data_IF_956974651472
#
_entry.id   IF_956974651472
#
_cell.length_a   1.000
_cell.length_b   1.000
_cell.length_c   1.000
_cell.angle_alpha   90.00
_cell.angle_beta   90.00
_cell.angle_gamma   90.00
#
_symmetry.space_group_name_H-M   'P 1'
#
loop_
_entity.id
_entity.type
_entity.pdbx_description
1 polymer ?
#
# COMPACT_ATOMS: atom_id res chain seq x y z
N UNK A 1 21.64 2.11 -8.74
CA UNK A 1 20.40 2.33 -8.60
C UNK A 1 19.49 2.65 -9.60
N UNK A 2 19.11 1.76 -9.97
CA UNK A 2 17.67 2.30 -11.01
C UNK A 2 17.02 3.11 -10.28
N UNK A 3 16.51 4.27 -10.50
CA UNK A 3 15.54 5.00 -9.72
C UNK A 3 14.14 4.40 -10.29
N UNK A 4 13.40 4.31 -9.03
CA UNK A 4 12.05 3.70 -9.24
C UNK A 4 11.42 4.46 -9.58
N UNK A 5 10.56 4.26 -10.60
CA UNK A 5 9.34 5.62 -11.44
C UNK A 5 7.52 4.51 -10.63
N UNK A 6 6.92 6.04 -10.07
CA UNK A 6 5.71 5.28 -10.04
C UNK A 6 4.81 6.53 -10.40
N UNK A 7 3.57 5.57 -11.36
CA UNK A 7 2.64 6.33 -11.99
C UNK A 7 1.60 7.18 -11.10
N UNK A 8 1.24 8.23 -11.19
CA UNK A 8 0.16 8.72 -10.50
C UNK A 8 -0.87 9.45 -11.85
N UNK A 9 -1.93 8.53 -11.36
CA UNK A 9 -3.23 9.07 -11.85
C UNK A 9 -4.09 10.57 -11.63
N UNK A 10 -4.26 11.56 -12.63
CA UNK A 10 -5.32 12.13 -12.02
C UNK A 10 -6.65 12.18 -11.69
N UNK A 11 -7.74 12.83 -10.86
CA UNK A 11 -8.99 13.02 -11.02
C UNK A 11 -9.70 12.43 -12.85
N UNK A 12 -8.94 13.46 -13.68
CA UNK A 12 -9.47 13.91 -15.49
C UNK A 12 -8.90 12.66 -15.86
N UNK A 13 -7.76 11.34 -14.83
CA UNK A 13 -7.59 11.04 -16.38
C UNK A 13 -5.62 10.82 -16.58
N UNK A 14 -5.55 11.65 -16.14
CA UNK A 14 -3.89 12.50 -16.62
C UNK A 14 -3.28 11.34 -15.74
N UNK A 15 -2.11 10.51 -16.20
CA UNK A 15 -1.19 9.99 -15.78
C UNK A 15 0.03 10.73 -16.21
N UNK A 16 0.80 10.60 -14.76
CA UNK A 16 2.04 11.48 -14.57
C UNK A 16 2.87 10.53 -13.72
N UNK A 17 3.98 10.30 -14.82
CA UNK A 17 5.36 9.11 -14.16
C UNK A 17 6.86 10.47 -13.49
N UNK A 18 6.85 9.60 -12.23
CA UNK A 18 7.86 10.47 -11.24
C UNK A 18 8.95 9.30 -10.93
N UNK A 19 9.97 9.94 -11.45
CA UNK A 19 11.21 9.40 -11.31
C UNK A 19 11.66 9.99 -9.77
N UNK A 20 11.69 8.85 -8.74
CA UNK A 20 12.08 9.07 -7.58
C UNK A 20 13.22 9.37 -7.26
N UNK A 21 14.02 10.29 -6.51
CA UNK A 21 14.82 10.90 -6.03
C UNK A 21 15.03 10.89 -4.81
N UNK A 22 15.09 9.79 -3.81
CA UNK A 22 14.81 9.81 -2.67
C UNK A 22 16.19 10.07 -1.63
N UNK A 23 16.07 10.76 -0.31
CA UNK A 23 16.70 11.15 0.35
C UNK A 23 17.46 9.67 1.42
N UNK A 24 16.29 9.08 1.49
CA UNK A 24 16.15 8.23 2.54
C UNK A 24 15.61 6.64 2.13
N UNK A 25 16.43 5.56 2.08
CA UNK A 25 15.86 4.57 1.31
C UNK A 25 15.59 3.07 2.56
N UNK A 26 14.26 2.58 2.14
CA UNK A 26 13.97 1.58 3.22
C UNK A 26 13.13 0.45 2.41
N UNK A 27 13.19 -0.89 3.15
CA UNK A 27 12.85 -2.17 2.94
C UNK A 27 11.26 -1.98 3.44
N UNK A 28 10.90 -1.33 4.18
CA UNK A 28 9.90 -1.33 5.05
C UNK A 28 8.34 -0.43 4.91
N UNK A 29 7.83 -0.51 5.00
CA UNK A 29 6.45 0.80 5.35
C UNK A 29 6.59 1.24 6.97
N UNK A 30 6.74 1.09 7.85
CA UNK A 30 6.87 0.65 9.11
C UNK A 30 8.02 1.36 9.26
N UNK A 31 9.05 1.11 8.70
CA UNK A 31 10.24 2.64 8.87
C UNK A 31 10.24 3.66 8.11
N UNK A 32 9.47 3.59 6.89
CA UNK A 32 8.77 5.06 5.96
C UNK A 32 8.06 6.16 7.17
N UNK A 33 6.80 5.13 7.48
CA UNK A 33 6.12 5.60 8.65
C UNK A 33 6.67 6.63 9.55
N UNK A 34 7.35 5.55 10.60
CA UNK A 34 8.04 6.06 11.45
C UNK A 34 9.29 7.75 11.12
N UNK A 35 9.51 7.74 9.86
CA UNK A 35 10.37 8.68 9.14
C UNK A 35 9.78 9.80 9.15
N UNK A 36 8.43 9.82 8.25
CA UNK A 36 7.33 10.65 8.21
C UNK A 36 6.98 11.52 9.42
N UNK A 37 6.75 10.17 10.54
CA UNK A 37 6.46 10.92 11.95
C UNK A 37 7.57 11.59 12.52
N UNK A 38 8.68 11.77 12.37
CA UNK A 38 9.58 12.50 12.46
C UNK A 38 10.05 13.65 11.59
N UNK A 39 9.26 13.93 11.05
CA UNK A 39 9.05 15.07 9.94
C UNK A 39 10.42 14.97 8.58
N UNK A 40 10.90 13.87 8.51
CA UNK A 40 11.73 14.23 7.49
C UNK A 40 11.34 13.32 6.29
N UNK A 41 10.10 13.88 6.00
CA UNK A 41 10.16 13.89 4.30
C UNK A 41 8.64 13.39 4.17
N UNK A 42 8.26 13.09 2.91
CA UNK A 42 7.04 12.40 2.97
C UNK A 42 6.94 11.23 2.07
N UNK A 43 6.12 9.99 1.68
CA UNK A 43 6.06 8.85 1.65
C UNK A 43 4.73 8.07 0.86
N UNK A 44 4.79 7.02 0.40
CA UNK A 44 3.55 6.23 -0.23
C UNK A 44 3.77 5.26 1.01
N UNK A 45 2.32 5.28 1.34
CA UNK A 45 1.81 4.21 2.67
C UNK A 45 0.54 3.69 2.20
N UNK A 46 0.82 2.24 2.54
CA UNK A 46 -0.98 1.70 3.18
C UNK A 46 -1.56 2.21 4.05
N UNK A 47 -2.89 3.05 3.37
CA UNK A 47 -3.79 3.55 4.17
C UNK A 47 -4.35 3.11 5.48
N UNK A 48 -3.94 1.44 5.16
CA UNK A 48 -4.40 1.04 6.76
C UNK A 48 -2.95 1.17 7.73
N UNK A 49 -2.24 1.54 7.35
CA UNK A 49 -1.07 1.96 8.30
C UNK A 49 -1.06 2.96 9.32
N UNK A 50 -1.51 4.17 8.74
CA UNK A 50 -1.44 5.39 8.66
C UNK A 50 -3.23 5.98 9.58
N UNK A 51 -4.11 5.01 9.11
CA UNK A 51 -5.31 5.59 9.43
C UNK A 51 -5.30 6.29 11.01
N UNK A 52 -4.77 5.40 11.89
CA UNK A 52 -4.60 6.27 13.34
C UNK A 52 -3.86 7.45 13.58
N UNK A 53 -3.26 7.70 12.87
CA UNK A 53 -2.48 8.83 12.68
C UNK A 53 -2.86 9.82 12.08
N UNK A 54 -4.05 9.57 10.83
CA UNK A 54 -4.13 10.84 9.90
C UNK A 54 -5.29 11.08 10.94
N UNK A 55 -5.97 9.98 11.79
CA UNK A 55 -7.39 10.49 12.49
C UNK A 55 -6.77 11.23 14.17
N UNK A 56 -5.83 11.28 14.28
CA UNK A 56 -5.14 12.21 15.16
C UNK A 56 -4.59 13.60 14.99
N UNK A 57 -4.45 13.53 13.43
CA UNK A 57 -3.74 14.89 12.66
C UNK A 57 -2.34 14.98 12.96
N UNK A 58 -1.60 13.76 13.33
CA UNK A 58 -0.47 13.91 13.14
C UNK A 58 0.22 13.38 11.66
N UNK A 59 -0.34 12.95 10.90
CA UNK A 59 -0.02 13.18 9.37
C UNK A 59 -1.27 13.28 8.63
N UNK A 60 -0.97 14.02 7.39
CA UNK A 60 -1.74 14.60 6.69
C UNK A 60 -1.56 13.92 5.13
N UNK A 61 -2.84 13.62 4.59
CA UNK A 61 -2.74 12.64 3.14
C UNK A 61 -2.63 14.08 2.14
N UNK A 62 -1.59 14.06 1.38
CA UNK A 62 -0.96 14.73 0.61
C UNK A 62 -1.37 14.31 -1.01
N UNK A 63 -1.65 15.05 -1.94
CA UNK A 63 -2.42 15.25 -2.68
C UNK A 63 -3.49 13.58 -2.78
N UNK A 64 -4.82 13.71 -1.73
CA UNK A 64 -5.75 12.97 -1.68
C UNK A 64 -6.77 12.67 -3.06
N UNK A 65 -6.76 13.21 -4.14
CA UNK A 65 -7.08 13.01 -5.33
C UNK A 65 -6.81 12.50 -6.47
N UNK A 66 -5.12 11.64 -6.16
CA UNK A 66 -4.53 11.69 -7.41
C UNK A 66 -4.36 9.89 -6.82
N UNK A 67 -4.32 9.12 -7.43
CA UNK A 67 -4.27 7.64 -7.68
C UNK A 67 -2.94 6.88 -7.76
N UNK A 68 -2.86 5.73 -6.85
CA UNK A 68 -1.48 4.90 -7.62
C UNK A 68 -2.07 3.83 -8.13
N UNK A 69 -1.45 3.08 -9.24
CA UNK A 69 -1.98 1.61 -9.24
C UNK A 69 -2.21 0.98 -7.98
N UNK A 70 -3.58 0.45 -7.62
CA UNK A 70 -4.08 0.00 -6.84
C UNK A 70 -3.47 -1.46 -6.76
N UNK A 71 -2.89 -1.92 -5.52
CA UNK A 71 -2.11 -2.95 -5.26
C UNK A 71 -3.48 -4.07 -5.14
N UNK A 72 -3.10 -5.66 -5.40
CA UNK A 72 -3.79 -6.71 -5.85
C UNK A 72 -3.72 -7.68 -4.29
N UNK A 73 -4.71 -7.84 -3.25
CA UNK A 73 -4.66 -8.91 -2.25
C UNK A 73 -4.45 -10.45 -3.29
N UNK A 74 -3.86 -10.96 -3.22
CA UNK A 74 -3.85 -12.45 -3.95
C UNK A 74 -3.72 -13.74 -2.47
N UNK A 75 -4.66 -14.59 -2.79
CA UNK A 75 -3.97 -15.93 -1.39
C UNK A 75 -3.34 -16.95 -2.76
N UNK A 76 -2.63 -17.51 -2.52
CA UNK A 76 -1.98 -18.20 -3.69
C UNK A 76 -1.49 -19.69 -2.67
N UNK A 77 -1.75 -20.71 -2.60
CA UNK A 77 -1.90 -22.06 -2.69
C UNK A 77 -1.60 -22.88 -3.60
N UNK A 78 -0.63 -24.43 -3.26
CA UNK A 78 -0.67 -25.37 -4.30
C UNK A 78 -2.01 -26.13 -4.59
N UNK A 79 -1.78 -26.44 -5.63
CA UNK A 79 -3.08 -27.12 -6.10
C UNK A 79 -3.34 -28.83 -5.70
N UNK A 80 -2.72 -29.33 -4.28
CA UNK A 80 -2.44 -30.55 -3.91
C UNK A 80 -3.65 -30.73 -2.84
N UNK A 81 -4.55 -30.01 -3.04
CA UNK A 81 -5.51 -30.45 -1.69
C UNK A 81 -7.16 -31.34 -2.81
N UNK A 82 -7.12 -31.98 -1.63
CA UNK A 82 -9.05 -32.22 -1.82
C UNK A 82 -9.49 -30.81 -1.48
N UNK A 83 -10.95 -31.58 -2.75
CA UNK A 83 -12.13 -30.25 -2.35
C UNK A 83 -12.78 -29.38 -1.36
N UNK A 84 -11.92 -29.79 -0.36
CA UNK A 84 -12.89 -28.97 1.14
C UNK A 84 -11.29 -29.23 1.80
N UNK A 85 -10.20 -28.80 1.63
CA UNK A 85 -9.24 -28.55 2.47
C UNK A 85 -9.17 -27.35 3.53
N UNK A 86 -8.31 -27.60 4.67
CA UNK A 86 -8.50 -25.97 5.53
C UNK A 86 -8.14 -24.93 4.93
N UNK A 87 -7.08 -25.32 3.59
CA UNK A 87 -6.54 -23.63 3.46
C UNK A 87 -7.66 -23.43 2.36
N UNK A 88 -8.57 -23.44 1.89
CA UNK A 88 -9.70 -23.52 1.08
C UNK A 88 -10.81 -22.66 1.74
N UNK A 89 -10.86 -23.31 3.21
CA UNK A 89 -12.06 -23.18 4.07
C UNK A 89 -11.28 -21.73 4.58
N UNK A 90 -10.32 -21.65 5.07
CA UNK A 90 -9.81 -20.30 5.65
C UNK A 90 -9.61 -19.70 4.20
N UNK A 91 -9.35 -19.99 3.16
CA UNK A 91 -9.20 -18.48 2.32
C UNK A 91 -10.70 -18.23 1.74
N UNK A 92 -11.48 -19.06 1.85
CA UNK A 92 -13.12 -18.73 1.78
C UNK A 92 -13.45 -17.63 2.93
N UNK A 93 -13.40 -18.37 4.10
CA UNK A 93 -13.35 -17.18 5.32
C UNK A 93 -13.01 -15.57 5.27
N UNK A 94 -11.55 -16.02 4.72
CA UNK A 94 -10.50 -14.73 4.52
C UNK A 94 -11.43 -13.58 3.40
N UNK A 95 -11.94 -13.94 2.49
CA UNK A 95 -12.52 -13.43 1.06
C UNK A 95 -13.91 -13.18 1.72
N UNK A 96 -14.38 -13.82 2.65
CA UNK A 96 -16.14 -13.46 2.80
C UNK A 96 -15.89 -12.15 3.69
N UNK A 97 -15.21 -11.84 4.94
CA UNK A 97 -14.68 -11.00 5.74
C UNK A 97 -14.03 -9.75 4.84
N UNK A 98 -13.43 -9.70 3.39
CA UNK A 98 -13.15 -8.54 3.07
C UNK A 98 -11.64 -8.08 3.86
N UNK A 99 -10.75 -9.05 3.20
CA UNK A 99 -9.90 -8.52 3.36
C UNK A 99 -9.27 -7.10 1.87
N UNK A 100 -9.75 -5.86 2.41
CA UNK A 100 -9.43 -4.54 1.61
C UNK A 100 -9.51 -3.92 2.62
#
# INVERSE_FOLDING_TARGET
MRGSTVDFTSPNGEVVCISEKSRINVNSALAISHFISENLGLGILPENLVKKQLAREELTHILPHWQLKPLGYYAVWPNNGRRENLTLLLVRFLAKRGLA
#
